data_IF_817963524329
#
_entry.id   IF_817963524329
#
_cell.length_a   1.000
_cell.length_b   1.000
_cell.length_c   1.000
_cell.angle_alpha   90.00
_cell.angle_beta   90.00
_cell.angle_gamma   90.00
#
_symmetry.space_group_name_H-M   'P 1'
#
loop_
_entity.id
_entity.type
_entity.pdbx_description
1 polymer ?
#
# COMPACT_ATOMS: atom_id res chain seq x y z
N UNK A 1 -9.48 -11.95 -16.20
CA UNK A 1 -8.50 -12.38 -16.31
C UNK A 1 -7.15 -11.41 -15.97
N UNK A 2 -6.35 -12.04 -15.33
CA UNK A 2 -4.86 -11.30 -15.01
C UNK A 2 -3.97 -10.97 -15.87
N UNK A 3 -3.47 -10.24 -16.58
CA UNK A 3 -2.89 -9.88 -17.93
C UNK A 3 -1.57 -10.36 -16.96
N UNK A 4 -1.13 -11.47 -17.31
CA UNK A 4 0.30 -11.82 -17.20
C UNK A 4 1.52 -10.79 -17.55
N UNK A 5 2.42 -10.27 -16.56
CA UNK A 5 3.28 -9.21 -16.98
C UNK A 5 4.44 -9.93 -17.75
N UNK A 6 4.93 -10.04 -19.05
CA UNK A 6 6.10 -10.54 -19.35
C UNK A 6 7.21 -10.75 -18.72
N UNK A 7 8.09 -11.76 -18.73
CA UNK A 7 9.04 -11.85 -18.88
C UNK A 7 10.36 -11.26 -19.35
N UNK A 8 11.14 -10.34 -18.04
CA UNK A 8 12.28 -9.60 -18.67
C UNK A 8 11.62 -8.23 -19.20
N UNK A 9 9.79 -7.31 -18.83
CA UNK A 9 9.71 -6.84 -18.82
C UNK A 9 10.24 -5.49 -18.24
N UNK A 10 11.04 -4.28 -18.36
CA UNK A 10 11.60 -3.44 -17.81
C UNK A 10 11.08 -2.40 -16.58
N UNK A 11 11.56 -2.76 -15.23
CA UNK A 11 10.74 -1.82 -14.35
C UNK A 11 11.55 -1.16 -14.04
N UNK A 12 11.26 0.42 -14.22
CA UNK A 12 11.38 1.52 -13.97
C UNK A 12 11.75 2.10 -12.41
N UNK A 13 12.25 2.08 -11.55
CA UNK A 13 12.49 2.51 -9.87
C UNK A 13 13.35 3.67 -9.87
N UNK A 14 12.60 5.17 -9.87
CA UNK A 14 13.74 6.14 -9.73
C UNK A 14 14.37 6.22 -11.07
N UNK A 15 16.00 6.72 -10.61
CA UNK A 15 17.04 6.32 -11.94
C UNK A 15 17.59 4.81 -12.05
N UNK A 16 17.20 4.05 -11.50
CA UNK A 16 17.51 2.39 -11.72
C UNK A 16 16.36 1.49 -12.96
N UNK A 17 16.79 0.60 -13.23
CA UNK A 17 15.99 -0.28 -14.45
C UNK A 17 16.24 -1.52 -13.79
N UNK A 18 15.08 -2.20 -13.54
CA UNK A 18 14.63 -3.83 -13.61
C UNK A 18 14.07 -4.27 -14.18
N UNK A 19 14.40 -5.92 -14.07
CA UNK A 19 13.40 -6.17 -14.78
C UNK A 19 12.85 -7.69 -14.38
N UNK A 20 11.15 -7.33 -14.77
CA UNK A 20 10.44 -8.54 -13.91
C UNK A 20 10.58 -10.23 -14.19
N UNK A 21 10.67 -10.74 -13.29
CA UNK A 21 10.83 -12.42 -13.38
C UNK A 21 12.02 -12.47 -12.72
N UNK A 22 13.02 -11.46 -12.74
CA UNK A 22 14.30 -11.41 -12.44
C UNK A 22 14.91 -10.79 -11.05
N UNK A 23 15.09 -9.26 -10.82
CA UNK A 23 15.38 -8.58 -9.57
C UNK A 23 13.74 -8.08 -9.26
N UNK A 24 12.61 -8.17 -10.03
CA UNK A 24 11.18 -7.86 -9.27
C UNK A 24 10.22 -8.89 -9.88
N UNK A 25 9.55 -9.62 -9.12
CA UNK A 25 8.34 -10.29 -9.02
C UNK A 25 6.97 -10.09 -8.74
N UNK A 26 5.94 -10.67 -9.23
CA UNK A 26 4.78 -10.62 -8.72
C UNK A 26 4.69 -10.96 -7.22
N UNK A 27 3.60 -10.40 -6.61
CA UNK A 27 3.28 -10.62 -5.35
C UNK A 27 2.66 -12.32 -5.32
N UNK A 28 3.05 -12.93 -4.44
CA UNK A 28 2.61 -14.50 -4.31
C UNK A 28 0.70 -14.26 -4.15
N UNK A 29 0.07 -14.56 -5.05
CA UNK A 29 -1.78 -14.44 -4.74
C UNK A 29 -1.99 -15.69 -3.98
N UNK A 30 -2.68 -15.36 -2.64
CA UNK A 30 -2.72 -15.61 -1.45
C UNK A 30 -4.97 -15.79 -1.53
N UNK A 31 -5.12 -15.32 -2.49
CA UNK A 31 -6.93 -15.01 -2.74
C UNK A 31 -7.65 -16.47 -2.51
N UNK A 32 -6.97 -17.89 -3.00
CA UNK A 32 -7.11 -19.30 -3.01
C UNK A 32 -7.69 -19.62 -1.48
N UNK A 33 -6.79 -19.51 -0.78
CA UNK A 33 -6.52 -19.67 1.00
C UNK A 33 -7.27 -18.06 1.98
N UNK A 34 -8.01 -17.06 1.39
CA UNK A 34 -8.75 -16.01 1.92
C UNK A 34 -9.45 -16.20 3.32
N UNK A 35 -9.59 -17.31 3.01
CA UNK A 35 -11.34 -17.70 3.74
C UNK A 35 -10.88 -19.04 4.98
N UNK A 36 -8.95 -19.06 4.82
CA UNK A 36 -8.75 -19.85 5.77
C UNK A 36 -7.79 -19.46 6.64
N UNK A 37 -7.94 -19.18 8.24
CA UNK A 37 -7.14 -17.96 8.54
C UNK A 37 -5.25 -18.52 8.92
N UNK A 38 -5.35 -20.23 9.28
CA UNK A 38 -4.62 -20.60 9.49
C UNK A 38 -3.51 -21.00 8.16
N UNK A 39 -3.83 -20.61 7.10
CA UNK A 39 -2.74 -20.92 5.76
C UNK A 39 -2.71 -19.36 5.75
N UNK A 40 -2.93 -18.42 6.22
CA UNK A 40 -3.36 -17.15 6.05
C UNK A 40 -1.63 -16.42 6.80
N UNK A 41 -2.25 -17.05 8.12
CA UNK A 41 -0.78 -16.97 9.14
C UNK A 41 0.31 -17.82 8.61
N UNK A 42 0.48 -18.99 8.09
CA UNK A 42 1.49 -19.88 8.09
C UNK A 42 2.21 -18.73 6.62
N UNK A 43 1.29 -18.66 5.66
CA UNK A 43 2.01 -17.79 4.71
C UNK A 43 2.47 -16.45 5.04
N UNK A 44 1.99 -15.66 6.00
CA UNK A 44 2.34 -13.86 6.50
C UNK A 44 3.93 -14.32 7.14
N UNK A 45 3.67 -15.45 8.07
CA UNK A 45 4.99 -15.94 8.50
C UNK A 45 5.98 -16.49 7.52
N UNK A 46 5.89 -16.73 7.00
CA UNK A 46 6.93 -16.88 5.55
C UNK A 46 7.18 -16.03 5.20
N UNK A 47 6.50 -15.42 4.16
CA UNK A 47 6.50 -14.09 3.39
C UNK A 47 6.55 -12.64 3.76
N UNK A 48 5.89 -12.44 4.85
CA UNK A 48 6.05 -11.42 5.62
C UNK A 48 4.93 -10.35 4.96
N UNK A 49 4.00 -10.63 4.30
CA UNK A 49 2.69 -10.31 3.19
C UNK A 49 1.99 -11.28 3.02
N UNK A 50 0.93 -10.98 2.65
CA UNK A 50 -0.74 -11.11 2.65
C UNK A 50 -1.16 -10.20 1.19
N UNK A 51 -1.28 -11.00 0.08
CA UNK A 51 -1.54 -10.22 -1.29
C UNK A 51 -2.71 -11.05 -2.05
N UNK A 52 -3.30 -10.29 -1.77
CA UNK A 52 -5.37 -10.60 -1.52
C UNK A 52 -6.20 -10.27 -2.64
N UNK A 53 -6.31 -10.69 -4.24
CA UNK A 53 -7.34 -9.69 -5.09
C UNK A 53 -8.88 -10.13 -4.79
N UNK A 54 -9.09 -9.14 -5.18
CA UNK A 54 -10.96 -9.24 -5.14
C UNK A 54 -11.32 -9.39 -3.21
N UNK A 55 -10.37 -8.40 -3.02
CA UNK A 55 -10.74 -9.23 -1.26
C UNK A 55 -11.88 -7.80 -1.11
N UNK A 56 -11.92 -6.48 -1.47
CA UNK A 56 -12.64 -5.67 -1.48
C UNK A 56 -13.95 -5.43 -2.43
N UNK A 57 -14.91 -5.13 -2.29
CA UNK A 57 -16.37 -5.11 -3.15
C UNK A 57 -15.86 -3.92 -4.51
N UNK A 58 -15.82 -4.60 -5.23
CA UNK A 58 -15.72 -3.64 -6.37
C UNK A 58 -16.20 -2.31 -6.75
N UNK A 59 -17.75 -2.16 -5.96
CA UNK A 59 -18.49 -0.97 -5.92
C UNK A 59 -18.18 0.00 -5.17
N UNK A 60 -17.65 -0.27 -3.88
CA UNK A 60 -17.02 0.39 -3.46
C UNK A 60 -15.79 0.96 -3.41
N UNK A 61 -14.73 0.09 -3.78
CA UNK A 61 -13.63 0.55 -4.45
C UNK A 61 -13.86 1.53 -5.69
N UNK A 62 -15.24 1.63 -6.76
CA UNK A 62 -14.78 2.32 -7.63
C UNK A 62 -15.43 3.52 -7.08
N UNK A 63 -16.11 3.72 -5.99
CA UNK A 63 -16.75 4.83 -5.30
C UNK A 63 -15.99 5.55 -4.43
N UNK A 64 -14.57 5.18 -4.02
CA UNK A 64 -13.90 5.66 -3.75
C UNK A 64 -13.05 6.25 -4.41
N UNK A 65 -12.34 5.26 -5.99
CA UNK A 65 -11.67 5.72 -6.07
C UNK A 65 -12.64 7.06 -6.97
N UNK A 66 -13.54 7.21 -7.29
CA UNK A 66 -14.56 8.34 -8.18
C UNK A 66 -14.24 9.67 -7.19
N UNK A 67 -14.93 9.71 -5.80
CA UNK A 67 -14.71 10.57 -4.95
C UNK A 67 -13.22 10.37 -4.57
N UNK A 68 -11.92 9.96 -4.78
CA UNK A 68 -10.37 10.53 -4.43
C UNK A 68 -10.55 11.52 -6.06
N UNK A 69 -10.69 11.09 -6.71
CA UNK A 69 -10.51 11.97 -8.16
C UNK A 69 -10.86 12.90 -8.25
N UNK A 70 -12.16 12.97 -7.77
CA UNK A 70 -12.98 14.73 -7.58
C UNK A 70 -12.31 15.08 -6.82
N UNK A 71 -11.88 14.78 -5.36
CA UNK A 71 -11.45 15.85 -4.30
C UNK A 71 -9.75 16.22 -5.03
N UNK A 72 -8.98 15.64 -5.94
CA UNK A 72 -7.83 16.00 -7.11
C UNK A 72 -8.58 16.92 -7.91
N UNK A 73 -9.67 16.56 -8.76
CA UNK A 73 -9.58 17.60 -9.69
C UNK A 73 -10.21 18.58 -8.83
N UNK A 74 -10.92 19.03 -8.08
CA UNK A 74 -11.72 20.37 -6.64
C UNK A 74 -10.14 21.06 -6.68
N UNK A 75 -9.22 20.46 -6.78
CA UNK A 75 -7.57 20.88 -6.47
C UNK A 75 -6.43 21.64 -7.91
N UNK A 76 -7.60 21.09 -8.85
CA UNK A 76 -6.98 21.04 -9.93
C UNK A 76 -5.52 20.37 -10.25
N UNK A 77 -5.64 19.14 -10.19
CA UNK A 77 -4.55 17.91 -9.86
C UNK A 77 -4.84 16.98 -11.13
N UNK A 78 -6.26 17.37 -11.75
CA UNK A 78 -6.50 16.44 -13.39
C UNK A 78 -6.03 17.37 -14.12
N UNK A 79 -5.91 16.53 -15.20
CA UNK A 79 -5.28 17.34 -16.93
C UNK A 79 -6.93 17.76 -17.64
N UNK A 80 -6.89 18.98 -17.85
CA UNK A 80 -7.80 19.79 -18.62
C UNK A 80 -8.23 19.04 -19.89
N UNK A 81 -9.65 19.20 -20.09
CA UNK A 81 -9.95 18.43 -20.97
C UNK A 81 -10.24 16.78 -20.96
N UNK A 82 -9.81 15.98 -19.77
CA UNK A 82 -9.94 14.41 -19.76
C UNK A 82 -11.05 14.63 -18.93
N UNK A 83 -11.75 13.52 -18.93
CA UNK A 83 -12.22 12.93 -17.47
C UNK A 83 -11.54 12.43 -16.58
N UNK A 84 -12.83 12.63 -15.38
CA UNK A 84 -11.80 12.82 -13.97
C UNK A 84 -11.63 11.20 -13.84
N UNK A 85 -12.56 10.40 -13.97
CA UNK A 85 -12.35 9.06 -14.26
C UNK A 85 -11.16 8.36 -14.63
N UNK A 86 -10.42 9.60 -15.65
CA UNK A 86 -9.33 9.13 -16.16
C UNK A 86 -8.05 9.12 -15.49
N UNK A 87 -8.27 9.72 -14.52
CA UNK A 87 -6.99 10.07 -13.16
C UNK A 87 -5.87 10.45 -13.91
N UNK A 88 -6.15 11.20 -15.06
CA UNK A 88 -4.55 11.99 -15.88
C UNK A 88 -4.18 13.15 -15.12
N UNK A 89 -2.92 12.86 -14.46
CA UNK A 89 -2.25 13.74 -13.83
C UNK A 89 -2.28 15.27 -14.51
N UNK A 90 -2.60 16.27 -13.60
CA UNK A 90 -2.34 17.37 -14.10
C UNK A 90 -0.74 18.26 -14.73
N UNK A 91 -1.18 18.80 -15.46
CA UNK A 91 -0.01 19.89 -16.25
C UNK A 91 1.55 20.26 -14.80
N UNK A 92 0.85 20.39 -13.80
CA UNK A 92 2.13 20.82 -12.46
C UNK A 92 2.16 19.29 -12.00
N UNK A 93 1.62 18.17 -12.09
CA UNK A 93 2.33 17.03 -11.76
C UNK A 93 2.54 17.08 -10.33
N UNK A 94 1.62 16.87 -9.32
CA UNK A 94 1.45 17.58 -8.16
C UNK A 94 0.91 15.91 -7.53
N UNK A 95 1.70 15.56 -6.70
CA UNK A 95 1.06 14.52 -5.47
C UNK A 95 0.05 15.23 -4.31
N UNK A 96 -1.24 14.15 -4.41
CA UNK A 96 -1.75 14.38 -3.52
C UNK A 96 -1.47 13.73 -1.89
N UNK A 97 -1.18 14.26 -0.96
CA UNK A 97 -1.05 13.33 0.44
C UNK A 97 -2.27 13.83 1.00
N UNK A 98 -2.93 12.85 1.30
CA UNK A 98 -4.88 13.33 2.21
C UNK A 98 -4.53 13.25 3.26
N UNK A 99 -3.68 12.66 4.05
CA UNK A 99 -3.09 12.01 5.49
C UNK A 99 -4.00 13.43 6.24
N UNK A 100 -3.80 14.48 5.82
CA UNK A 100 -3.78 15.31 6.92
C UNK A 100 -5.56 16.12 6.28
N UNK A 101 -5.96 15.81 5.47
CA UNK A 101 -6.99 16.18 4.97
C UNK A 101 -8.39 15.40 5.36
N UNK A 102 -8.77 15.06 7.07
CA UNK A 102 -9.53 14.02 7.02
C UNK A 102 -11.02 14.16 6.31
N UNK A 103 -11.38 15.47 5.82
CA UNK A 103 -12.61 15.67 4.96
C UNK A 103 -12.66 14.50 3.86
N UNK A 104 -11.26 14.50 3.02
CA UNK A 104 -11.16 13.22 2.12
C UNK A 104 -10.66 12.02 2.59
N UNK A 105 -9.53 11.80 3.66
CA UNK A 105 -8.96 10.60 3.98
C UNK A 105 -10.09 9.76 4.96
N UNK A 106 -10.59 10.20 5.71
CA UNK A 106 -11.84 9.85 6.74
C UNK A 106 -13.38 10.37 5.77
N UNK A 107 -13.41 10.51 4.74
CA UNK A 107 -14.91 10.31 3.54
C UNK A 107 -15.56 9.25 3.80
N UNK A 108 -17.09 9.26 3.81
CA UNK A 108 -17.76 8.25 4.03
C UNK A 108 -17.27 6.94 3.10
N UNK A 109 -17.34 7.29 1.61
CA UNK A 109 -16.46 6.49 0.64
C UNK A 109 -15.41 5.59 1.20
N UNK A 110 -14.50 6.58 1.49
CA UNK A 110 -13.18 6.00 1.67
C UNK A 110 -13.26 4.44 3.08
N UNK A 111 -14.03 5.46 3.96
CA UNK A 111 -14.26 3.97 5.65
C UNK A 111 -15.07 2.99 5.12
N UNK A 112 -15.84 3.19 4.22
CA UNK A 112 -17.11 2.02 4.01
C UNK A 112 -16.49 1.04 2.97
N UNK A 113 -14.73 1.37 2.51
CA UNK A 113 -14.02 0.06 1.82
C UNK A 113 -13.14 -0.18 2.80
N UNK A 114 -12.50 0.87 3.39
CA UNK A 114 -11.03 0.05 4.29
C UNK A 114 -11.69 -0.21 5.83
N UNK A 115 -13.16 0.56 6.07
CA UNK A 115 -13.11 0.15 7.70
C UNK A 115 -14.41 -0.62 7.29
N UNK A 116 -14.59 -1.55 6.27
CA UNK A 116 -15.92 -2.31 6.10
C UNK A 116 -15.75 -3.83 7.06
N UNK A 117 -17.04 -3.75 7.56
CA UNK A 117 -17.04 -4.92 8.11
C UNK A 117 -16.32 -6.40 7.59
N UNK A 118 -16.03 -6.64 6.18
CA UNK A 118 -15.52 -7.40 5.91
C UNK A 118 -14.02 -7.19 5.90
N UNK A 119 -13.44 -6.11 5.95
CA UNK A 119 -11.93 -6.15 6.47
C UNK A 119 -11.56 -5.94 8.13
N UNK A 120 -12.55 -5.86 8.96
CA UNK A 120 -12.74 -6.19 10.18
C UNK A 120 -12.83 -7.31 10.82
N UNK A 121 -13.90 -8.05 9.92
CA UNK A 121 -13.62 -9.51 10.15
C UNK A 121 -12.84 -10.46 9.15
N UNK A 122 -12.40 -10.24 8.89
CA UNK A 122 -10.75 -10.82 7.92
C UNK A 122 -9.79 -10.70 9.35
N UNK A 123 -9.27 -9.26 9.89
CA UNK A 123 -7.94 -9.20 10.72
C UNK A 123 -8.44 -9.97 12.20
N UNK A 124 -9.94 -10.00 12.21
CA UNK A 124 -10.27 -10.59 13.39
C UNK A 124 -10.02 -12.05 13.73
N UNK A 125 -10.51 -12.85 12.75
CA UNK A 125 -10.14 -14.21 12.37
C UNK A 125 -8.80 -14.57 12.24
N UNK A 126 -7.57 -13.66 11.29
CA UNK A 126 -6.46 -13.55 11.38
C UNK A 126 -5.74 -13.68 13.13
N UNK A 127 -6.15 -12.64 13.50
CA UNK A 127 -5.38 -12.56 15.21
C UNK A 127 -6.70 -13.27 15.96
N UNK A 128 -6.86 -14.77 15.65
CA UNK A 128 -7.33 -15.64 16.34
C UNK A 128 -8.61 -15.73 17.13
N UNK A 129 -9.08 -14.70 16.47
CA UNK A 129 -10.92 -14.24 16.76
C UNK A 129 -10.54 -13.29 17.74
N UNK A 130 -9.82 -12.32 18.05
CA UNK A 130 -9.69 -11.37 18.61
C UNK A 130 -10.62 -9.86 18.41
N UNK A 131 -10.77 -9.38 19.07
CA UNK A 131 -11.33 -7.73 19.01
C UNK A 131 -9.85 -7.24 18.20
N UNK A 132 -9.91 -6.34 17.06
CA UNK A 132 -9.03 -5.76 16.67
C UNK A 132 -9.90 -4.47 16.58
N UNK A 133 -8.61 -2.86 16.19
CA UNK A 133 -8.62 -2.26 16.47
C UNK A 133 -7.39 -1.48 15.08
N UNK A 134 -8.19 -0.35 14.43
CA UNK A 134 -7.08 0.40 13.42
C UNK A 134 -6.76 1.75 14.09
N UNK A 135 -5.77 2.49 13.61
CA UNK A 135 -5.18 3.57 13.69
C UNK A 135 -6.55 4.67 13.29
N UNK A 136 -6.60 6.11 13.98
CA UNK A 136 -7.63 6.23 13.47
C UNK A 136 -7.32 7.34 12.20
N UNK A 137 -6.38 7.66 11.54
CA UNK A 137 -5.75 7.94 10.57
C UNK A 137 -5.73 7.28 9.15
N UNK A 138 -6.09 7.36 8.22
CA UNK A 138 -6.02 6.85 7.16
C UNK A 138 -4.97 7.31 5.69
N UNK A 139 -3.99 6.85 5.34
CA UNK A 139 -3.00 7.22 4.49
C UNK A 139 -3.56 6.62 3.11
N UNK A 140 -4.30 7.96 2.62
CA UNK A 140 -4.62 8.08 1.61
C UNK A 140 -3.55 9.02 0.42
N UNK A 141 -2.86 8.26 -0.31
CA UNK A 141 -2.17 8.84 -1.13
C UNK A 141 -2.56 8.83 -2.73
N UNK A 142 -1.99 9.67 -3.20
CA UNK A 142 -2.22 10.06 -4.86
C UNK A 142 -0.77 10.14 -5.44
N UNK A 143 -0.29 9.49 -6.04
CA UNK A 143 1.35 9.91 -6.58
C UNK A 143 1.47 10.79 -7.42
N UNK A 144 1.51 11.58 -8.31
CA UNK A 144 2.06 12.06 -9.77
C UNK A 144 3.45 11.14 -10.09
N UNK A 145 3.16 11.35 -11.16
CA UNK A 145 4.85 11.05 -12.01
C UNK A 145 6.14 11.13 -11.18
N UNK A 146 6.76 10.22 -11.23
CA UNK A 146 8.05 10.25 -10.53
C UNK A 146 8.04 10.22 -9.00
N UNK A 147 6.55 10.30 -8.75
CA UNK A 147 6.61 10.26 -7.48
C UNK A 147 6.68 8.88 -6.38
N UNK A 148 7.45 8.74 -5.66
CA UNK A 148 7.61 7.58 -4.35
C UNK A 148 7.47 7.35 -3.47
N UNK A 149 7.72 6.49 -2.28
CA UNK A 149 8.19 6.67 -1.22
C UNK A 149 9.23 5.97 -0.90
N UNK A 150 10.20 6.57 -0.10
CA UNK A 150 11.44 5.86 0.21
C UNK A 150 10.93 4.15 0.75
N UNK A 151 12.28 3.61 0.56
CA UNK A 151 12.34 2.17 2.04
C UNK A 151 11.76 2.73 3.35
N UNK A 152 11.26 2.00 3.83
CA UNK A 152 11.23 1.97 5.44
C UNK A 152 10.54 1.34 5.77
N UNK A 153 10.46 0.64 7.48
CA UNK A 153 9.37 0.14 8.57
C UNK A 153 8.10 0.99 9.10
N UNK A 154 7.55 0.73 8.84
CA UNK A 154 5.58 0.82 9.17
C UNK A 154 6.04 1.16 10.90
N UNK A 155 7.05 0.26 11.32
CA UNK A 155 7.09 -0.19 12.91
C UNK A 155 7.95 0.91 13.49
N UNK A 156 8.53 1.83 12.79
CA UNK A 156 9.79 2.78 12.73
C UNK A 156 8.63 4.41 12.64
N UNK A 157 7.95 4.22 12.25
CA UNK A 157 6.53 5.56 12.20
C UNK A 157 5.42 5.57 13.40
N UNK A 158 4.75 3.75 13.28
CA UNK A 158 3.69 3.89 13.94
C UNK A 158 3.77 2.68 14.72
N UNK A 159 4.99 2.46 15.34
CA UNK A 159 5.41 1.34 16.21
C UNK A 159 4.93 1.13 17.34
N UNK A 160 4.24 2.12 18.21
CA UNK A 160 3.83 2.24 19.44
C UNK A 160 2.48 1.21 19.63
N UNK A 161 2.89 0.66 21.10
CA UNK A 161 1.52 -0.58 21.23
C UNK A 161 1.75 -1.77 20.89
N UNK A 162 1.01 -2.48 20.83
CA UNK A 162 0.71 -4.14 20.40
C UNK A 162 2.08 -4.23 18.77
N UNK A 163 2.85 -5.77 19.16
CA UNK A 163 3.47 -5.71 18.09
C UNK A 163 2.66 -6.77 16.98
N UNK A 164 1.63 -7.08 17.21
CA UNK A 164 0.34 -7.81 16.36
C UNK A 164 -0.50 -7.10 15.72
N UNK A 165 0.78 -5.77 14.65
CA UNK A 165 -0.43 -4.97 13.82
C UNK A 165 0.26 -5.08 12.71
N UNK A 166 -0.62 -5.05 11.65
CA UNK A 166 -0.72 -5.24 9.97
C UNK A 166 -0.83 -3.91 9.06
N UNK A 167 0.18 -3.61 8.33
CA UNK A 167 -0.40 -2.57 7.67
C UNK A 167 -1.60 -2.86 6.11
N UNK A 168 -2.36 -2.96 5.91
CA UNK A 168 -3.34 -2.84 4.86
C UNK A 168 -3.00 -2.13 3.89
N UNK A 169 -2.37 -2.25 2.69
CA UNK A 169 -2.67 -1.58 1.51
C UNK A 169 -3.68 -1.85 0.63
N UNK A 170 -4.39 -0.90 0.26
CA UNK A 170 -5.44 -1.48 -0.76
C UNK A 170 -5.19 -0.15 -1.93
N UNK A 171 -5.56 -0.46 -2.94
CA UNK A 171 -5.73 -0.12 -4.26
C UNK A 171 -6.93 0.74 -4.53
N UNK A 172 -7.02 1.72 -4.95
CA UNK A 172 -8.67 2.08 -5.31
C UNK A 172 -8.65 1.49 -6.98
N UNK A 173 -7.80 2.21 -7.35
CA UNK A 173 -7.58 2.17 -9.21
C UNK A 173 -6.87 0.68 -9.62
N UNK A 174 -7.41 -0.05 -10.43
CA UNK A 174 -5.91 -0.36 -11.52
C UNK A 174 -4.59 -0.06 -11.47
N UNK A 175 -3.22 -0.57 -11.38
CA UNK A 175 -1.78 0.11 -11.17
C UNK A 175 -1.44 -1.11 -12.35
N UNK A 176 -0.92 -0.29 -12.87
CA UNK A 176 0.02 -1.11 -13.92
C UNK A 176 1.32 -0.85 -13.52
N UNK A 177 2.39 -1.71 -13.76
CA UNK A 177 4.02 -1.66 -13.39
C UNK A 177 4.50 0.31 -13.52
N UNK A 178 4.16 0.88 -14.35
CA UNK A 178 4.05 2.14 -14.87
C UNK A 178 3.99 3.45 -14.01
N UNK A 179 2.74 2.93 -13.40
CA UNK A 179 2.30 3.61 -12.67
C UNK A 179 2.56 3.77 -10.91
N UNK A 180 3.38 3.40 -10.18
CA UNK A 180 4.05 2.69 -9.11
C UNK A 180 3.27 2.08 -8.59
N UNK A 181 3.40 0.71 -8.61
CA UNK A 181 2.88 -0.17 -7.45
C UNK A 181 3.48 -0.52 -6.49
N UNK A 182 2.96 -0.70 -5.21
CA UNK A 182 3.54 -1.33 -4.02
C UNK A 182 4.73 -1.96 -4.21
N UNK A 183 5.47 -1.63 -4.03
CA UNK A 183 7.04 -2.48 -4.12
C UNK A 183 7.54 -2.96 -2.82
N UNK A 184 7.89 -4.31 -2.24
CA UNK A 184 7.88 -4.90 -1.13
C UNK A 184 9.88 -5.53 -1.43
N UNK A 185 10.37 -5.26 -0.84
CA UNK A 185 11.95 -6.23 -0.43
C UNK A 185 11.59 -7.58 0.41
N UNK A 186 11.43 -8.14 -0.52
CA UNK A 186 11.13 -9.78 -0.30
C UNK A 186 12.03 -10.62 1.42
N UNK A 187 11.52 -11.04 1.73
CA UNK A 187 12.47 -11.74 2.83
C UNK A 187 12.61 -10.78 4.15
N UNK A 188 12.61 -9.20 3.78
CA UNK A 188 13.22 -8.49 4.82
C UNK A 188 12.46 -8.38 5.86
N UNK A 189 11.48 -8.85 6.30
CA UNK A 189 10.92 -9.56 7.50
C UNK A 189 11.43 -10.34 8.45
N UNK A 190 12.16 -11.05 7.64
CA UNK A 190 13.43 -12.16 8.54
C UNK A 190 14.84 -11.59 8.47
N UNK A 191 14.68 -10.42 8.25
CA UNK A 191 16.14 -9.81 7.72
C UNK A 191 17.13 -9.61 9.73
N UNK A 192 17.47 -10.42 9.97
CA UNK A 192 17.92 -10.14 11.21
C UNK A 192 18.60 -8.65 11.54
N UNK A 193 19.86 -8.27 11.13
CA UNK A 193 20.49 -6.92 11.68
C UNK A 193 19.59 -5.80 11.63
N UNK A 194 18.69 -5.92 10.09
CA UNK A 194 17.75 -4.62 10.34
C UNK A 194 17.01 -4.81 11.11
N UNK A 195 16.24 -6.16 11.31
CA UNK A 195 15.19 -6.37 12.64
C UNK A 195 15.57 -5.77 14.29
N UNK A 196 16.47 -6.27 14.15
CA UNK A 196 17.69 -5.64 15.91
C UNK A 196 18.06 -4.06 15.76
N UNK A 197 18.34 -3.60 14.65
CA UNK A 197 19.07 -1.87 14.30
C UNK A 197 17.77 -1.07 13.80
N UNK A 198 17.50 -0.78 12.28
CA UNK A 198 16.48 0.25 12.08
C UNK A 198 15.22 -0.08 12.08
N UNK A 199 14.73 -1.18 12.66
CA UNK A 199 13.61 -2.45 12.57
C UNK A 199 13.04 -1.92 13.99
N UNK A 200 13.99 -1.49 15.67
CA UNK A 200 14.00 -1.32 16.65
C UNK A 200 13.71 0.48 16.78
N UNK A 201 13.95 1.61 15.79
CA UNK A 201 13.72 3.20 16.05
C UNK A 201 12.20 3.19 16.02
N UNK A 202 11.94 4.61 16.54
CA UNK A 202 11.05 4.66 16.71
C UNK A 202 11.36 6.43 16.41
N UNK A 203 10.85 6.98 15.15
CA UNK A 203 11.32 7.89 14.92
C UNK A 203 11.08 9.28 15.44
N UNK A 204 9.91 9.38 16.58
CA UNK A 204 10.02 10.65 17.80
C UNK A 204 11.12 10.47 18.41
N UNK A 205 11.15 9.38 19.20
CA UNK A 205 11.63 9.10 20.59
C UNK A 205 13.24 9.11 20.00
N UNK A 206 13.30 8.62 18.54
CA UNK A 206 15.04 8.69 18.71
C UNK A 206 15.55 10.08 17.45
N UNK A 207 14.68 10.46 17.35
CA UNK A 207 14.69 11.99 16.51
C UNK A 207 15.65 11.68 14.96
N UNK A 208 14.93 10.72 14.45
CA UNK A 208 15.44 10.14 13.12
C UNK A 208 14.88 10.71 12.24
N UNK A 209 15.04 10.56 10.76
CA UNK A 209 14.00 10.40 9.74
C UNK A 209 14.00 8.51 9.52
N UNK A 210 12.78 8.46 8.77
CA UNK A 210 12.61 7.24 9.52
C UNK A 210 12.51 6.21 7.86
N UNK A 211 12.68 7.25 7.16
CA UNK A 211 13.64 6.60 5.67
C UNK A 211 14.75 5.40 6.34
N UNK A 212 14.98 4.38 5.64
CA UNK A 212 16.26 3.33 5.31
C UNK A 212 16.65 3.33 4.28
N UNK A 213 16.41 3.43 2.73
CA UNK A 213 17.27 4.01 1.83
C UNK A 213 16.11 4.46 0.96
N UNK A 214 16.71 5.49 0.47
CA UNK A 214 16.05 5.85 -1.10
C UNK A 214 16.37 5.20 -2.37
N UNK A 215 17.30 4.88 -2.36
CA UNK A 215 18.19 3.61 -3.54
C UNK A 215 17.63 2.47 -3.48
N UNK A 216 16.47 1.90 -4.42
CA UNK A 216 16.07 0.43 -4.74
C UNK A 216 17.09 -0.51 -4.66
N UNK A 217 18.27 0.42 -5.40
CA UNK A 217 19.44 -0.99 -5.65
C UNK A 217 19.90 -1.23 -4.26
N UNK A 218 19.81 -0.94 -3.24
CA UNK A 218 20.36 -0.97 -2.02
C UNK A 218 19.98 -2.35 -1.16
N UNK A 219 18.65 -2.99 -2.11
CA UNK A 219 17.83 -3.92 -1.88
C UNK A 219 18.10 -5.18 -2.09
#
# INVERSE_FOLDING_TARGET
>A
MTIKIPYGTKFQFDQHTFRFGQEVVELMDSSAIKDNPEALRSRFQEDGYLFIRGFHDAQKSQLAASFTLGAIADRGGIKEGTPIESGIVGRENQSFSFFRQTEVAHAKEILDLVDSNDTFCFFERFFHNKKVITFDKRWLRCMANGGCNHFHYDQVYVGRGTPNRCTMWSALTDISLEEGPLVICLGSHQHKKLRKTYGKMDMDRDLIDAVFTSDPAEL
#
